data_IF_991790310178
#
_entry.id   IF_991790310178
#
_cell.length_a   1.000
_cell.length_b   1.000
_cell.length_c   1.000
_cell.angle_alpha   90.00
_cell.angle_beta   90.00
_cell.angle_gamma   90.00
#
_symmetry.space_group_name_H-M   'P 1'
#
loop_
_entity.id
_entity.type
_entity.pdbx_description
1 polymer ?
#
# COMPACT_ATOMS: atom_id res chain seq x y z
N UNK A 1 -9.45 25.83 6.35
CA UNK A 1 -7.99 25.25 6.34
C UNK A 1 -8.36 24.08 7.19
N UNK A 2 -8.97 22.81 6.60
CA UNK A 2 -8.77 21.69 7.75
C UNK A 2 -7.07 21.12 7.78
N UNK A 3 -7.16 20.70 9.15
CA UNK A 3 -5.70 20.54 9.85
C UNK A 3 -5.27 19.07 9.60
N UNK A 4 -6.50 17.97 8.46
CA UNK A 4 -6.24 16.92 7.80
C UNK A 4 -5.19 16.62 6.58
N UNK A 5 -4.20 16.77 6.48
CA UNK A 5 -3.72 17.12 4.79
C UNK A 5 -4.03 15.42 4.58
N UNK A 6 -5.20 14.95 3.96
CA UNK A 6 -5.59 13.84 3.10
C UNK A 6 -5.77 13.83 2.12
N UNK A 7 -6.11 14.91 1.89
CA UNK A 7 -6.58 15.44 0.50
C UNK A 7 -5.43 15.22 -0.63
N UNK A 8 -5.48 14.45 -1.91
CA UNK A 8 -4.41 14.22 -2.55
C UNK A 8 -4.73 15.28 -3.43
N UNK A 9 -3.86 16.09 -3.56
CA UNK A 9 -3.50 17.61 -4.64
C UNK A 9 -5.24 16.88 -5.69
N UNK A 10 -6.23 18.22 -5.85
CA UNK A 10 -6.82 17.71 -6.77
C UNK A 10 -6.03 17.75 -8.25
N UNK A 11 -6.32 16.80 -9.39
CA UNK A 11 -5.21 16.95 -10.50
C UNK A 11 -4.34 16.11 -10.35
N UNK A 12 -3.76 15.16 -9.24
CA UNK A 12 -2.45 14.51 -9.02
C UNK A 12 -3.06 13.02 -9.39
N UNK A 13 -2.18 12.35 -11.06
CA UNK A 13 -2.02 11.61 -12.02
C UNK A 13 -0.91 11.20 -11.72
N UNK A 14 -0.84 10.13 -11.56
CA UNK A 14 0.29 9.46 -11.28
C UNK A 14 0.06 8.04 -12.54
N UNK A 15 1.06 7.83 -13.99
CA UNK A 15 0.67 7.30 -14.89
C UNK A 15 1.48 5.81 -14.74
N UNK A 16 1.81 4.85 -15.18
CA UNK A 16 2.48 3.52 -15.21
C UNK A 16 2.76 3.43 -13.73
N UNK A 17 1.91 3.46 -12.73
CA UNK A 17 2.44 2.97 -11.61
C UNK A 17 2.96 1.68 -11.53
N UNK A 18 4.21 1.58 -10.94
CA UNK A 18 4.74 0.13 -10.91
C UNK A 18 5.70 -0.10 -9.28
N UNK A 19 5.36 -0.92 -8.87
CA UNK A 19 6.38 -1.28 -7.33
C UNK A 19 7.29 -2.43 -7.61
N UNK A 20 8.26 -2.56 -6.93
CA UNK A 20 9.10 -3.96 -7.41
C UNK A 20 10.10 -3.84 -5.75
N UNK A 21 9.43 -5.37 -5.10
CA UNK A 21 10.07 -5.72 -4.17
C UNK A 21 11.14 -6.78 -4.27
N UNK A 22 12.93 -6.57 -4.22
CA UNK A 22 13.89 -7.45 -4.58
C UNK A 22 13.83 -7.70 -6.34
N UNK A 23 13.33 -6.71 -6.63
CA UNK A 23 13.73 -6.47 -8.41
C UNK A 23 12.16 -7.04 -8.50
N UNK A 24 11.36 -8.24 -8.19
CA UNK A 24 10.14 -8.31 -8.47
C UNK A 24 9.17 -7.72 -9.07
N UNK A 25 8.39 -8.16 -9.97
CA UNK A 25 7.45 -6.33 -10.35
C UNK A 25 6.11 -7.25 -9.24
N UNK A 26 5.40 -6.56 -8.70
CA UNK A 26 3.98 -6.31 -7.91
C UNK A 26 3.20 -5.86 -9.14
N UNK A 27 3.10 -5.61 -10.16
CA UNK A 27 2.07 -5.54 -11.43
C UNK A 27 2.27 -6.36 -12.41
N UNK A 28 2.20 -7.18 -13.12
CA UNK A 28 2.36 -7.98 -14.25
C UNK A 28 3.05 -6.74 -15.58
N UNK A 29 1.93 -6.07 -15.56
CA UNK A 29 1.93 -4.86 -16.51
C UNK A 29 1.48 -3.85 -15.82
N UNK A 30 2.54 -2.59 -16.85
CA UNK A 30 2.32 -1.56 -16.44
C UNK A 30 0.62 -1.17 -16.58
N UNK A 31 0.26 -0.87 -15.79
CA UNK A 31 -1.64 -0.85 -16.01
C UNK A 31 -1.78 0.96 -15.57
N UNK A 32 -3.14 1.24 -16.13
CA UNK A 32 -3.20 2.47 -15.64
C UNK A 32 -4.12 2.19 -14.26
N UNK A 33 -3.77 2.92 -13.66
CA UNK A 33 -4.64 1.89 -12.22
C UNK A 33 -5.32 3.16 -11.60
N UNK A 34 -6.56 2.47 -11.85
CA UNK A 34 -8.07 3.42 -11.81
C UNK A 34 -8.90 2.21 -10.55
N UNK A 35 -9.97 2.83 -10.12
CA UNK A 35 -10.30 2.20 -8.96
C UNK A 35 -10.58 0.70 -8.51
N UNK A 36 -10.63 0.22 -9.77
CA UNK A 36 -10.95 -0.90 -10.08
C UNK A 36 -9.69 -2.08 -9.74
N UNK A 37 -8.44 -1.28 -10.07
CA UNK A 37 -7.19 -1.71 -9.52
C UNK A 37 -6.94 -1.07 -7.78
N UNK A 38 -7.57 -0.11 -7.78
CA UNK A 38 -7.43 0.00 -6.16
C UNK A 38 -8.08 -1.29 -5.21
N UNK A 39 -9.35 -0.89 -5.57
CA UNK A 39 -10.22 -2.27 -5.00
C UNK A 39 -9.96 -3.70 -5.13
N UNK A 40 -9.44 -4.21 -5.96
CA UNK A 40 -8.67 -5.45 -6.53
C UNK A 40 -7.49 -5.50 -4.93
N UNK A 41 -6.74 -4.51 -4.93
CA UNK A 41 -5.11 -4.65 -3.89
C UNK A 41 -6.11 -4.27 -2.50
N UNK A 42 -7.47 -3.73 -2.31
CA UNK A 42 -7.71 -3.37 -0.95
C UNK A 42 -8.47 -4.57 -0.81
N UNK A 43 -8.87 -5.28 -1.15
CA UNK A 43 -9.50 -6.41 -1.73
C UNK A 43 -8.69 -7.67 -1.40
N UNK A 44 -7.14 -7.56 -1.45
CA UNK A 44 -6.42 -8.89 -1.55
C UNK A 44 -5.57 -8.42 0.09
N UNK A 45 -5.74 -7.07 0.87
CA UNK A 45 -5.16 -7.15 2.03
C UNK A 45 -6.58 -7.51 3.16
N UNK A 46 -7.80 -7.36 2.67
CA UNK A 46 -9.18 -7.95 3.37
C UNK A 46 -8.68 -9.28 3.21
N UNK A 47 -8.33 -10.09 2.53
CA UNK A 47 -8.78 -11.55 2.16
C UNK A 47 -7.22 -11.87 3.12
N UNK A 48 -6.38 -11.29 3.44
CA UNK A 48 -5.19 -11.93 4.27
C UNK A 48 -5.42 -12.14 5.76
N UNK A 49 -5.92 -11.49 6.26
CA UNK A 49 -7.04 -11.17 7.65
C UNK A 49 -8.30 -12.10 7.40
N UNK A 50 -8.22 -12.95 6.91
CA UNK A 50 -9.32 -13.94 6.51
C UNK A 50 -10.73 -13.09 6.67
N UNK A 51 -11.19 -10.98 6.04
CA UNK A 51 -12.16 -10.94 6.24
C UNK A 51 -12.90 -10.86 8.04
N UNK A 52 -11.61 -11.19 8.95
CA UNK A 52 -12.12 -10.61 10.42
C UNK A 52 -11.84 -9.36 10.07
N UNK A 53 -11.14 -8.53 10.30
CA UNK A 53 -11.30 -7.23 10.25
C UNK A 53 -12.08 -6.38 9.66
N UNK A 54 -13.30 -5.85 9.96
CA UNK A 54 -14.08 -5.25 9.35
C UNK A 54 -13.43 -3.64 9.44
N UNK A 55 -12.27 -3.30 10.10
CA UNK A 55 -11.75 -1.81 9.49
C UNK A 55 -10.82 -1.70 8.01
N UNK A 56 -11.28 -2.60 7.64
CA UNK A 56 -10.31 -2.12 6.56
C UNK A 56 -11.44 -1.88 5.12
N UNK A 57 -12.38 -2.53 5.60
CA UNK A 57 -14.11 -2.21 4.84
C UNK A 57 -14.43 -0.80 5.32
N UNK A 58 -13.65 0.40 5.31
CA UNK A 58 -13.99 1.48 4.76
C UNK A 58 -15.25 1.74 3.30
N UNK A 59 -16.55 1.26 3.53
CA UNK A 59 -17.42 1.96 2.95
C UNK A 59 -17.72 3.09 2.56
N UNK A 60 -16.49 3.90 3.02
CA UNK A 60 -16.57 5.53 2.90
C UNK A 60 -15.88 6.08 1.76
N UNK A 61 -15.23 5.20 1.14
CA UNK A 61 -14.56 5.69 -0.34
C UNK A 61 -15.24 5.17 -1.58
N UNK A 62 -15.72 5.95 -1.90
CA UNK A 62 -16.68 5.55 -3.46
C UNK A 62 -15.43 5.87 -4.51
N UNK A 63 -16.18 5.76 -5.80
CA UNK A 63 -15.34 5.77 -6.90
C UNK A 63 -14.87 7.38 -7.25
N UNK A 64 -16.00 7.73 -6.47
CA UNK A 64 -15.89 9.31 -7.16
C UNK A 64 -15.29 10.15 -6.37
N UNK A 65 -15.58 10.01 -4.80
CA UNK A 65 -14.43 10.20 -3.55
C UNK A 65 -12.92 9.76 -3.99
N UNK A 66 -12.59 8.38 -4.40
CA UNK A 66 -11.64 8.52 -4.29
C UNK A 66 -10.72 8.80 -6.18
N UNK A 67 -11.38 8.87 -7.04
CA UNK A 67 -11.18 9.51 -8.08
C UNK A 67 -10.93 11.42 -8.10
N UNK A 68 -11.56 11.89 -7.11
CA UNK A 68 -11.86 13.50 -7.10
C UNK A 68 -11.01 13.66 -5.99
N UNK A 69 -11.13 13.19 -4.95
CA UNK A 69 -10.56 14.05 -3.31
C UNK A 69 -9.46 12.34 -3.28
N UNK A 70 -9.50 11.72 -3.14
CA UNK A 70 -8.32 10.41 -2.28
C UNK A 70 -7.75 9.72 -3.68
N UNK A 71 -7.17 9.73 -4.17
CA UNK A 71 -6.90 8.96 -5.71
C UNK A 71 -5.03 8.37 -5.19
N UNK A 72 -5.28 7.46 -3.86
CA UNK A 72 -3.85 6.63 -3.62
C UNK A 72 -3.93 5.33 -3.71
N UNK A 73 -2.84 5.50 -4.13
CA UNK A 73 -2.33 3.72 -4.79
C UNK A 73 -1.74 3.10 -3.66
N UNK A 74 -2.11 1.90 -3.77
CA UNK A 74 -1.94 0.84 -3.32
C UNK A 74 -1.42 -0.49 -4.00
N UNK A 75 -0.35 -1.01 -3.08
CA UNK A 75 0.38 -1.75 -4.19
C UNK A 75 0.70 -3.44 -2.61
N UNK A 76 -0.24 -4.52 -3.10
CA UNK A 76 -0.09 -5.22 -1.88
C UNK A 76 1.11 -6.15 -1.78
N UNK A 77 1.81 -6.02 -1.01
CA UNK A 77 2.98 -6.92 -1.49
C UNK A 77 3.97 -7.79 0.06
N UNK A 78 2.94 -8.50 0.76
CA UNK A 78 3.16 -9.26 1.91
C UNK A 78 3.62 -10.68 1.89
N UNK A 79 3.89 -11.12 0.48
CA UNK A 79 3.85 -12.26 -0.08
C UNK A 79 5.16 -12.48 -1.36
N UNK A 80 5.59 -11.12 -1.30
CA UNK A 80 6.90 -11.34 -2.13
C UNK A 80 8.14 -10.79 -0.89
N UNK A 81 7.84 -10.85 -0.09
CA UNK A 81 8.94 -10.83 1.03
C UNK A 81 9.55 -12.24 2.16
N UNK A 82 10.50 -12.42 2.05
CA UNK A 82 11.01 -13.28 2.52
C UNK A 82 11.41 -13.36 4.43
N UNK A 83 11.14 -13.90 5.48
CA UNK A 83 11.66 -13.34 6.91
C UNK A 83 13.20 -13.37 6.73
N UNK A 84 13.70 -12.12 7.44
CA UNK A 84 15.38 -12.08 7.35
C UNK A 84 16.34 -11.83 6.11
N UNK A 85 15.34 -12.01 5.11
CA UNK A 85 16.05 -11.51 4.07
C UNK A 85 15.78 -9.92 3.11
N UNK A 86 16.85 -9.28 3.13
CA UNK A 86 16.10 -7.47 2.99
C UNK A 86 16.01 -8.18 1.54
N UNK A 87 15.27 -7.23 1.15
CA UNK A 87 14.53 -6.25 -0.14
C UNK A 87 14.53 -5.41 -0.21
N UNK A 88 14.64 -4.68 -1.71
CA UNK A 88 14.50 -3.76 -2.04
C UNK A 88 13.62 -3.50 -2.34
N UNK A 89 12.69 -2.04 -2.60
CA UNK A 89 11.57 -1.32 -2.69
C UNK A 89 11.78 -0.09 -3.66
N UNK A 90 11.24 -0.81 -4.77
CA UNK A 90 11.36 0.44 -5.66
C UNK A 90 10.17 0.63 -6.56
N UNK A 91 9.44 1.81 -6.25
CA UNK A 91 8.33 2.35 -6.94
C UNK A 91 8.49 3.64 -7.83
N UNK A 92 7.86 3.25 -8.84
CA UNK A 92 7.75 4.09 -10.16
C UNK A 92 6.97 4.85 -10.57
N UNK A 93 6.82 5.77 -11.31
CA UNK A 93 5.45 6.41 -12.14
C UNK A 93 5.88 7.60 -12.90
N UNK A 94 4.60 7.98 -13.92
CA UNK A 94 5.26 9.57 -14.51
C UNK A 94 3.76 10.46 -14.11
N UNK A 95 4.71 11.77 -13.53
CA UNK A 95 3.49 12.43 -13.17
C UNK A 95 2.98 13.15 -14.43
N UNK A 96 1.62 13.25 -14.34
CA UNK A 96 1.20 13.34 -15.56
C UNK A 96 0.14 14.86 -15.55
N UNK A 97 0.48 15.30 -13.65
CA UNK A 97 0.02 16.63 -13.33
C UNK A 97 0.49 17.43 -13.92
N UNK A 98 -0.19 18.92 -14.18
CA UNK A 98 0.50 19.93 -14.51
C UNK A 98 1.33 20.80 -13.61
N UNK A 99 1.80 20.62 -12.40
CA UNK A 99 2.68 20.84 -11.30
C UNK A 99 3.37 19.23 -10.93
N UNK A 100 4.46 19.78 -10.45
CA UNK A 100 5.23 19.36 -9.76
C UNK A 100 4.48 18.53 -8.16
N UNK A 101 4.97 16.78 -8.05
CA UNK A 101 4.03 16.66 -7.07
C UNK A 101 5.10 16.12 -5.75
N UNK A 102 4.66 16.07 -4.92
CA UNK A 102 5.44 15.13 -3.64
C UNK A 102 4.84 14.12 -2.95
N UNK A 103 5.45 13.23 -3.26
CA UNK A 103 5.07 11.88 -2.86
C UNK A 103 5.23 11.55 -1.36
N UNK A 104 4.13 11.36 -0.58
CA UNK A 104 4.72 10.19 0.93
C UNK A 104 4.48 8.57 0.38
N UNK A 105 5.25 8.14 0.73
CA UNK A 105 5.47 6.67 0.99
C UNK A 105 5.32 5.75 2.05
N UNK A 106 3.71 4.90 2.39
CA UNK A 106 4.11 4.29 3.20
C UNK A 106 4.14 2.76 3.03
N UNK A 107 5.29 2.18 3.87
CA UNK A 107 6.05 0.92 3.61
C UNK A 107 5.28 0.64 5.08
N UNK A 108 4.31 -0.45 4.90
CA UNK A 108 4.34 -1.30 6.26
C UNK A 108 4.22 -2.85 5.99
N UNK A 109 5.24 -3.26 7.34
CA UNK A 109 5.35 -4.61 7.11
C UNK A 109 5.13 -4.84 8.58
N UNK A 110 4.95 -6.15 8.38
CA UNK A 110 4.53 -7.07 10.11
C UNK A 110 6.01 -7.38 10.34
N UNK A 111 6.12 -7.81 11.84
CA UNK A 111 7.45 -8.68 12.18
C UNK A 111 6.91 -9.18 13.76
N UNK A 112 7.49 -10.29 13.78
CA UNK A 112 6.88 -11.37 15.19
C UNK A 112 8.01 -11.15 15.56
N UNK A 113 7.40 -11.31 16.58
CA UNK A 113 8.53 -11.66 18.29
C UNK A 113 7.82 -12.46 19.29
N UNK A 114 8.65 -13.30 19.61
CA UNK A 114 7.95 -14.18 20.96
C UNK A 114 8.64 -14.01 22.19
N UNK A 115 7.79 -14.01 23.11
CA UNK A 115 8.02 -13.71 24.57
C UNK A 115 8.00 -14.90 25.64
N UNK A 116 9.09 -15.47 25.97
CA UNK A 116 9.29 -16.67 27.07
C UNK A 116 8.72 -15.85 28.66
N UNK A 117 7.54 -15.76 28.89
CA UNK A 117 7.01 -15.65 29.99
C UNK A 117 7.28 -15.89 31.29
N UNK A 118 8.27 -17.45 31.20
CA UNK A 118 8.91 -17.62 32.69
C UNK A 118 10.63 -17.33 32.70
N UNK A 119 10.89 -17.40 31.17
CA UNK A 119 13.09 -16.45 31.84
C UNK A 119 12.43 -14.78 31.00
N UNK A 120 11.51 -14.13 31.32
CA UNK A 120 11.48 -12.91 30.49
C UNK A 120 12.21 -12.72 29.51
N UNK A 121 12.75 -13.52 28.74
CA UNK A 121 13.52 -13.09 27.58
C UNK A 121 12.87 -13.43 26.12
N UNK A 122 13.36 -12.37 25.42
CA UNK A 122 12.42 -11.88 24.16
C UNK A 122 13.05 -12.33 23.05
N UNK A 123 12.66 -13.73 22.03
CA UNK A 123 13.16 -13.76 21.26
C UNK A 123 12.58 -12.88 19.78
N UNK A 124 13.58 -13.48 18.63
CA UNK A 124 12.83 -13.26 17.77
C UNK A 124 12.43 -14.21 16.83
N UNK A 125 11.08 -14.48 16.60
CA UNK A 125 10.04 -15.28 16.23
C UNK A 125 10.58 -15.72 14.46
N UNK A 126 11.27 -16.94 14.37
CA UNK A 126 11.84 -17.21 13.06
C UNK A 126 10.80 -17.64 12.19
#
# INVERSE_FOLDING_TARGET
MDSAPGTLQAGLAIRNFQVQIGGDNVFNDSKTYDFSAFAEEMAKLGAINGSLDSRLNCELLDQNQWTYANRMLVAEVSRMTHPDVPASVVVSGINAAAQGSDLLLLIVYEHSLELDVLTEEVYRAD
#
